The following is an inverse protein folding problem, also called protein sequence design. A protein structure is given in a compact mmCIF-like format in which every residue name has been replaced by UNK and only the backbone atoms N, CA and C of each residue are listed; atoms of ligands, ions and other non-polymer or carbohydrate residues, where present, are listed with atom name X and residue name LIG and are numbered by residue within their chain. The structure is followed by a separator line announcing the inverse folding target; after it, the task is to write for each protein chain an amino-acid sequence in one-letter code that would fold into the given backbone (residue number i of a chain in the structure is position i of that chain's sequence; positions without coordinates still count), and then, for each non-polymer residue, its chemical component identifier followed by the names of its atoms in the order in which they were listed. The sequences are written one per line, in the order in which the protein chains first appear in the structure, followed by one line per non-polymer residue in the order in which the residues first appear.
data_IF_461724613367
#
_entry.id   IF_461724613367
#
_cell.length_a   1.000
_cell.length_b   1.000
_cell.length_c   1.000
_cell.angle_alpha   90.00
_cell.angle_beta   90.00
_cell.angle_gamma   90.00
#
_symmetry.space_group_name_H-M   'P 1'
#
loop_
_entity.id
_entity.type
_entity.pdbx_description
1 polymer ?
#
# COMPACT_ATOMS: atom_id res chain seq x y z
N UNK A 1 -3.47 -8.97 19.76
CA UNK A 1 -3.47 -8.29 18.84
C UNK A 1 -2.42 -7.40 18.74
N UNK A 2 -1.67 -6.87 19.73
CA UNK A 2 -0.32 -6.51 19.72
C UNK A 2 0.87 -7.16 19.16
N UNK A 3 0.44 -8.90 19.79
CA UNK A 3 1.49 -9.60 18.94
C UNK A 3 1.35 -9.83 17.25
N UNK A 4 -0.21 -9.53 16.95
CA UNK A 4 -0.06 -9.96 15.54
C UNK A 4 0.61 -8.50 14.75
N UNK A 5 0.42 -7.36 15.08
CA UNK A 5 1.29 -6.37 14.13
C UNK A 5 2.43 -6.27 14.95
N UNK A 6 3.24 -6.97 15.81
CA UNK A 6 4.61 -6.64 15.88
C UNK A 6 5.12 -8.02 15.42
N UNK A 7 4.31 -9.15 15.37
CA UNK A 7 4.74 -10.43 14.57
C UNK A 7 4.63 -10.36 12.74
N UNK A 8 3.95 -9.85 12.57
CA UNK A 8 3.91 -9.27 11.00
C UNK A 8 5.43 -8.74 10.53
N UNK A 9 5.06 -7.62 11.61
CA UNK A 9 6.07 -6.39 11.21
C UNK A 9 7.63 -7.12 11.47
N UNK A 10 7.96 -8.01 12.75
CA UNK A 10 8.82 -8.60 12.72
C UNK A 10 9.12 -9.56 11.47
N UNK A 11 8.32 -10.36 10.93
CA UNK A 11 8.41 -11.44 9.84
C UNK A 11 8.73 -10.54 8.61
N UNK A 12 8.44 -10.02 8.24
CA UNK A 12 8.31 -8.74 7.21
C UNK A 12 9.67 -8.45 7.09
N UNK A 13 10.43 -8.11 8.21
CA UNK A 13 11.60 -6.96 8.86
C UNK A 13 13.07 -8.80 8.34
N UNK A 14 12.58 -9.73 8.71
CA UNK A 14 13.39 -11.21 8.18
C UNK A 14 13.26 -11.49 6.78
N UNK A 15 11.84 -11.20 5.99
CA UNK A 15 11.73 -11.79 4.44
C UNK A 15 12.38 -10.34 3.91
N UNK A 16 12.46 -9.46 4.13
CA UNK A 16 13.26 -8.04 3.14
C UNK A 16 14.98 -8.46 3.18
N UNK A 17 15.40 -8.94 4.53
CA UNK A 17 16.46 -9.00 3.55
C UNK A 17 16.90 -10.47 3.03
N UNK A 18 15.86 -11.09 2.64
CA UNK A 18 15.97 -12.36 2.21
C UNK A 18 15.84 -12.58 0.93
N UNK A 19 14.76 -11.34 0.76
CA UNK A 19 14.45 -10.90 -0.75
C UNK A 19 15.34 -10.21 -1.47
N UNK A 20 15.94 -9.12 -0.43
CA UNK A 20 17.12 -8.23 -1.48
C UNK A 20 18.65 -8.95 -1.39
N UNK A 21 18.53 -10.24 -1.00
CA UNK A 21 20.18 -11.27 -0.66
C UNK A 21 19.51 -11.74 -2.49
N UNK A 22 18.36 -12.41 -2.66
CA UNK A 22 18.18 -13.00 -3.43
C UNK A 22 18.29 -11.88 -4.79
N UNK A 23 17.77 -10.80 -4.90
CA UNK A 23 17.85 -10.22 -5.92
C UNK A 23 19.40 -9.47 -6.33
N UNK A 24 20.28 -9.80 -5.56
CA UNK A 24 21.94 -8.91 -5.33
C UNK A 24 22.89 -10.22 -6.09
N UNK A 25 22.36 -11.41 -4.96
CA UNK A 25 23.08 -12.49 -5.53
C UNK A 25 22.55 -13.48 -6.87
N UNK A 26 21.51 -13.45 -7.14
CA UNK A 26 20.90 -14.28 -7.76
C UNK A 26 20.40 -13.97 -9.08
N UNK A 27 19.75 -13.04 -8.87
CA UNK A 27 19.30 -12.05 -9.71
C UNK A 27 17.80 -12.73 -11.22
N UNK A 28 17.90 -13.65 -11.01
CA UNK A 28 17.36 -14.08 -12.15
C UNK A 28 15.74 -14.56 -11.13
N UNK A 29 14.79 -14.41 -12.58
CA UNK A 29 13.84 -15.17 -12.81
C UNK A 29 12.97 -14.42 -11.23
N UNK A 30 13.55 -13.33 -10.62
CA UNK A 30 13.06 -12.56 -9.53
C UNK A 30 11.69 -12.54 -9.56
N UNK A 31 10.62 -12.23 -10.26
CA UNK A 31 9.25 -12.45 -10.01
C UNK A 31 8.53 -14.04 -9.75
N UNK A 32 9.30 -15.14 -10.31
CA UNK A 32 8.83 -16.39 -9.93
C UNK A 32 9.18 -16.52 -7.90
N UNK A 33 10.19 -15.87 -7.82
CA UNK A 33 10.90 -16.03 -6.57
C UNK A 33 10.21 -15.05 -4.98
N UNK A 34 9.44 -13.99 -5.80
CA UNK A 34 8.85 -13.18 -5.17
C UNK A 34 7.49 -13.53 -4.98
N UNK A 35 6.67 -14.30 -5.79
CA UNK A 35 5.69 -14.81 -5.58
C UNK A 35 5.73 -15.80 -4.66
N UNK A 36 6.78 -16.61 -5.27
CA UNK A 36 6.97 -17.91 -3.94
C UNK A 36 7.19 -17.27 -2.54
N UNK A 37 7.87 -16.68 -2.35
CA UNK A 37 7.93 -16.34 -0.80
C UNK A 37 6.51 -15.30 -0.82
N UNK A 38 5.56 -14.95 -1.12
CA UNK A 38 4.77 -14.34 -0.93
C UNK A 38 3.61 -15.56 -0.69
N UNK A 39 3.96 -16.45 -1.58
CA UNK A 39 3.05 -18.22 -1.43
C UNK A 39 3.37 -18.50 0.31
N UNK A 40 4.72 -18.19 0.29
CA UNK A 40 4.87 -18.71 1.97
C UNK A 40 4.71 -18.09 3.00
N UNK A 41 4.65 -16.62 2.49
CA UNK A 41 4.08 -15.80 3.59
C UNK A 41 2.59 -15.96 4.13
N UNK A 42 1.97 -16.39 2.58
CA UNK A 42 0.69 -16.27 3.01
C UNK A 42 0.24 -18.04 4.00
N UNK A 43 0.95 -19.04 3.89
CA UNK A 43 0.89 -20.14 4.51
C UNK A 43 1.40 -20.14 5.96
N UNK A 44 2.43 -19.41 6.15
CA UNK A 44 2.66 -19.19 7.46
C UNK A 44 2.07 -18.28 8.44
N UNK A 45 1.84 -17.21 7.74
CA UNK A 45 1.08 -16.12 8.65
C UNK A 45 -0.65 -16.69 9.15
N UNK A 46 -0.86 -17.57 8.68
CA UNK A 46 -2.40 -18.24 8.82
C UNK A 46 -2.27 -19.09 10.39
N UNK A 47 -1.17 -19.99 10.77
CA UNK A 47 -1.29 -20.49 11.89
C UNK A 47 -0.59 -19.76 12.82
N UNK A 48 -0.29 -18.68 12.59
CA UNK A 48 0.87 -17.34 13.22
C UNK A 48 -0.32 -16.28 13.53
N UNK A 49 -1.48 -16.23 12.99
CA UNK A 49 -2.42 -15.75 13.21
C UNK A 49 -1.48 -14.03 12.64
N UNK A 50 -0.82 -14.06 12.01
CA UNK A 50 0.04 -12.98 11.59
C UNK A 50 -1.13 -12.31 10.16
N UNK A 51 -0.67 -11.18 9.82
CA UNK A 51 -1.12 -10.21 8.58
C UNK A 51 -0.47 -10.12 7.74
N UNK A 52 -1.11 -11.05 6.66
CA UNK A 52 0.09 -11.33 5.51
C UNK A 52 0.62 -9.93 4.46
N UNK A 53 -0.30 -9.14 4.54
CA UNK A 53 0.10 -7.83 3.87
C UNK A 53 0.65 -6.65 5.00
N UNK A 54 0.46 -6.86 6.14
CA UNK A 54 1.63 -6.28 6.50
C UNK A 54 2.94 -6.87 6.74
N UNK A 55 3.02 -8.25 7.12
CA UNK A 55 3.99 -8.79 6.71
C UNK A 55 5.04 -8.51 5.11
N UNK A 56 4.03 -8.59 4.27
CA UNK A 56 5.01 -7.92 2.66
C UNK A 56 4.90 -6.20 2.48
N UNK A 57 3.48 -6.01 3.40
CA UNK A 57 4.50 -4.19 3.32
C UNK A 57 5.63 -3.83 3.72
N UNK A 58 5.93 -4.59 5.13
CA UNK A 58 7.24 -4.55 5.66
C UNK A 58 8.61 -4.79 5.32
N UNK A 59 8.46 -5.92 4.67
CA UNK A 59 9.22 -6.54 3.59
C UNK A 59 10.21 -5.63 2.36
N UNK A 60 9.13 -5.01 1.58
CA UNK A 60 9.27 -3.98 0.43
C UNK A 60 9.86 -3.24 1.15
N UNK A 61 9.15 -2.40 2.39
CA UNK A 61 10.14 -1.03 2.63
C UNK A 61 11.20 -1.41 3.19
N UNK A 62 11.55 -2.33 3.65
CA UNK A 62 13.15 -2.72 4.24
C UNK A 62 13.80 -3.19 2.17
N UNK A 63 13.27 -3.17 1.62
CA UNK A 63 13.69 -3.67 0.39
C UNK A 63 13.83 -2.42 -0.31
N UNK A 64 13.20 -1.36 -0.51
CA UNK A 64 13.28 -0.32 -0.88
C UNK A 64 13.98 1.05 -0.44
N UNK A 65 13.92 0.92 1.34
CA UNK A 65 14.45 2.12 1.83
C UNK A 65 15.51 1.59 2.58
N UNK A 66 16.34 0.07 2.96
CA UNK A 66 17.52 -0.20 4.07
C UNK A 66 18.38 -1.12 3.03
N UNK A 67 17.86 -1.97 2.08
CA UNK A 67 18.88 -2.66 1.36
C UNK A 67 19.92 -1.90 0.44
N UNK A 68 20.30 -2.55 -0.06
CA UNK A 68 21.23 -1.74 -1.23
C UNK A 68 20.32 -1.92 -2.81
N UNK A 69 19.68 -3.29 -2.99
CA UNK A 69 18.80 -3.46 -4.21
C UNK A 69 17.84 -2.36 -4.60
N UNK A 70 17.90 -2.26 -5.85
CA UNK A 70 16.81 -1.33 -5.61
C UNK A 70 15.64 -2.40 -6.03
N UNK A 71 14.17 -2.00 -5.40
CA UNK A 71 12.69 -2.53 -5.60
C UNK A 71 12.20 -2.59 -7.08
N UNK A 72 13.19 -1.76 -7.87
CA UNK A 72 12.34 -1.77 -9.45
C UNK A 72 11.88 -2.70 -9.89
N UNK A 73 12.85 -4.12 -9.98
CA UNK A 73 12.84 -5.44 -10.33
C UNK A 73 11.23 -6.26 -10.03
N UNK A 74 11.37 -6.00 -8.59
CA UNK A 74 10.24 -6.41 -7.73
C UNK A 74 9.19 -5.78 -8.14
N UNK A 75 9.33 -4.35 -8.42
CA UNK A 75 7.81 -3.87 -8.50
C UNK A 75 7.32 -4.36 -10.36
N UNK A 76 8.49 -4.13 -11.06
CA UNK A 76 8.61 -4.32 -12.30
C UNK A 76 7.13 -6.15 -12.71
N UNK A 77 8.16 -6.90 -12.25
CA UNK A 77 7.70 -8.15 -12.61
C UNK A 77 6.01 -8.54 -11.78
N UNK A 78 5.72 -7.68 -10.84
CA UNK A 78 4.44 -7.61 -9.41
C UNK A 78 3.39 -7.43 -10.48
N UNK A 79 3.59 -6.11 -11.18
CA UNK A 79 2.72 -5.30 -11.65
C UNK A 79 2.01 -5.63 -13.30
N UNK A 80 2.84 -6.82 -13.77
CA UNK A 80 2.43 -7.64 -14.82
C UNK A 80 1.13 -8.28 -14.40
N UNK A 81 1.25 -9.04 -13.38
CA UNK A 81 0.87 -10.28 -12.58
C UNK A 81 -0.57 -9.34 -11.73
N UNK A 82 -0.49 -8.06 -10.95
CA UNK A 82 -1.50 -7.39 -10.12
C UNK A 82 -2.55 -6.78 -11.17
N UNK A 83 -2.38 -6.11 -12.58
CA UNK A 83 -3.22 -5.54 -13.07
C UNK A 83 -4.46 -6.50 -13.64
N UNK A 84 -4.18 -7.88 -14.03
CA UNK A 84 -5.54 -9.03 -14.04
C UNK A 84 -6.29 -8.96 -13.00
N UNK A 85 -5.05 -9.17 -11.64
CA UNK A 85 -6.02 -9.34 -10.60
C UNK A 85 -6.42 -8.32 -10.43
N UNK A 86 -6.49 -7.15 -10.00
CA UNK A 86 -7.02 -6.10 -9.78
C UNK A 86 -8.43 -5.97 -10.50
N UNK A 87 -8.15 -6.14 -12.02
CA UNK A 87 -9.67 -5.87 -12.61
C UNK A 87 -10.18 -6.99 -12.44
N UNK A 88 -9.71 -8.42 -12.42
CA UNK A 88 -10.58 -9.73 -11.74
C UNK A 88 -11.26 -9.35 -10.19
N UNK A 89 -10.69 -8.69 -9.79
CA UNK A 89 -11.04 -8.46 -8.00
C UNK A 89 -12.14 -7.19 -8.21
N UNK A 90 -11.95 -6.27 -8.59
CA UNK A 90 -12.80 -4.88 -8.81
C UNK A 90 -14.11 -5.65 -9.75
N UNK A 91 -13.84 -6.30 -10.30
CA UNK A 91 -14.70 -7.10 -11.53
C UNK A 91 -16.01 -7.70 -10.48
N UNK A 92 -15.20 -8.65 -9.73
CA UNK A 92 -16.16 -9.53 -8.77
C UNK A 92 -16.62 -8.97 -7.56
N UNK A 93 -15.97 -7.61 -7.23
CA UNK A 93 -16.57 -7.31 -6.39
C UNK A 93 -17.48 -6.24 -6.57
N UNK A 94 -17.36 -5.65 -7.92
CA UNK A 94 -18.36 -4.90 -8.51
C UNK A 94 -19.93 -5.37 -8.42
N UNK A 95 -19.67 -6.63 -9.36
CA UNK A 95 -21.00 -7.82 -9.63
C UNK A 95 -21.50 -8.15 -8.25
N UNK A 96 -21.09 -7.84 -7.17
CA UNK A 96 -21.40 -8.50 -5.82
C UNK A 96 -22.45 -7.13 -5.77
N UNK A 97 -22.28 -6.31 -5.88
CA UNK A 97 -23.09 -4.92 -5.89
C UNK A 97 -24.47 -4.91 -6.23
N UNK A 98 -25.71 -5.36 -5.52
CA UNK A 98 -27.06 -4.83 -5.74
C UNK A 98 -27.26 -3.58 -5.94
N UNK A 99 -27.54 -3.39 -6.95
CA UNK A 99 -27.98 -1.91 -7.49
C UNK A 99 -28.93 -1.06 -7.06
N UNK A 100 -29.84 -1.92 -6.50
CA UNK A 100 -30.98 -1.61 -5.51
C UNK A 100 -30.95 -1.08 -3.83
N UNK A 101 -30.12 -2.01 -3.64
CA UNK A 101 -29.64 -1.62 -2.20
C UNK A 101 -28.70 -0.67 -2.15
N UNK A 102 -27.43 -0.49 -2.68
CA UNK A 102 -26.86 0.57 -3.11
C UNK A 102 -27.48 1.86 -3.26
N UNK A 103 -29.14 1.59 -3.93
CA UNK A 103 -29.72 3.39 -4.35
C UNK A 103 -29.91 3.58 -2.51
N UNK A 104 -30.46 2.34 -1.82
CA UNK A 104 -30.73 2.63 -0.66
C UNK A 104 -29.77 3.59 0.91
N UNK A 105 -28.21 2.80 0.54
CA UNK A 105 -27.64 3.29 1.48
C UNK A 105 -26.66 4.59 0.55
N UNK A 106 -26.53 4.95 -0.45
CA UNK A 106 -25.97 5.90 -1.25
C UNK A 106 -25.89 7.53 -0.19
N UNK A 107 -27.14 7.46 0.12
CA UNK A 107 -27.29 9.08 0.89
C UNK A 107 -26.23 8.78 2.32
N UNK A 108 -26.20 7.51 2.96
CA UNK A 108 -25.85 7.50 4.36
C UNK A 108 -24.27 6.83 4.01
N UNK A 109 -24.09 6.21 2.69
CA UNK A 109 -22.07 6.11 2.26
C UNK A 109 -21.89 7.67 2.02
N UNK A 110 -22.38 8.53 1.46
CA UNK A 110 -21.69 9.90 0.66
C UNK A 110 -21.88 10.51 2.24
N UNK A 111 -22.52 10.63 3.07
CA UNK A 111 -22.84 11.07 4.51
C UNK A 111 -21.55 11.26 5.20
N UNK A 112 -21.01 9.87 5.21
CA UNK A 112 -20.26 8.94 6.01
C UNK A 112 -19.01 9.37 5.39
N UNK A 113 -18.68 9.37 4.00
CA UNK A 113 -17.79 9.69 2.93
C UNK A 113 -17.10 11.20 3.74
N UNK A 114 -17.79 12.20 3.43
CA UNK A 114 -17.86 13.17 3.76
C UNK A 114 -17.35 13.65 5.31
N UNK A 115 -18.07 12.67 6.19
CA UNK A 115 -17.45 12.53 7.71
C UNK A 115 -16.21 12.32 7.80
N UNK A 116 -15.75 11.09 7.01
CA UNK A 116 -13.85 11.00 7.37
C UNK A 116 -13.62 11.76 6.24
N UNK A 117 -13.53 12.26 5.49
CA UNK A 117 -12.96 13.58 4.51
C UNK A 117 -12.51 14.38 5.67
N UNK A 118 -13.70 14.88 6.29
CA UNK A 118 -13.42 16.07 7.28
C UNK A 118 -12.83 15.76 8.28
N UNK A 119 -12.43 14.49 8.94
CA UNK A 119 -11.76 13.70 9.93
C UNK A 119 -10.22 13.83 9.42
N UNK A 120 -10.38 13.92 8.36
CA UNK A 120 -8.59 13.63 7.70
C UNK A 120 -7.89 15.19 8.11
N UNK A 121 -9.03 16.09 7.09
CA UNK A 121 -8.63 17.39 7.33
C UNK A 121 -8.82 18.22 8.38
N UNK A 122 -9.17 18.05 9.39
CA UNK A 122 -9.51 18.08 10.98
C UNK A 122 -8.02 17.24 11.56
N UNK A 123 -7.91 16.45 11.42
CA UNK A 123 -6.84 15.51 12.24
C UNK A 123 -5.41 16.05 11.90
N UNK A 124 -5.55 16.64 10.60
CA UNK A 124 -4.31 17.62 10.18
C UNK A 124 -4.07 18.63 10.40
N UNK A 125 -5.08 19.46 10.32
CA UNK A 125 -4.99 20.54 11.25
C UNK A 125 -4.56 20.59 12.93
N UNK A 126 -5.30 19.63 13.65
CA UNK A 126 -5.06 20.01 15.01
C UNK A 126 -3.21 19.25 15.27
N UNK A 127 -2.96 18.31 14.32
CA UNK A 127 -1.84 17.57 15.04
C UNK A 127 -0.64 17.93 13.78
N UNK A 128 -0.81 18.87 12.61
CA UNK A 128 0.26 18.83 11.60
C UNK A 128 1.27 19.60 12.10
N UNK A 129 1.32 20.65 13.24
CA UNK A 129 2.17 21.67 13.07
C UNK A 129 3.34 20.40 14.03
N UNK A 130 2.99 19.50 15.15
CA UNK A 130 3.62 18.62 15.61
C UNK A 130 4.65 17.28 14.69
N UNK A 131 4.23 17.91 13.75
CA UNK A 131 4.96 16.09 12.81
C UNK A 131 6.08 17.01 11.87
N UNK A 132 6.01 18.26 11.82
CA UNK A 132 8.07 18.80 11.54
C UNK A 132 7.48 18.45 10.15
N UNK A 133 6.04 18.37 9.70
CA UNK A 133 6.18 18.37 7.82
C UNK A 133 5.99 20.08 7.38
N UNK A 134 6.86 20.41 6.45
CA UNK A 134 6.18 21.61 5.74
C UNK A 134 4.42 22.20 5.08
N UNK A 135 4.49 23.14 5.39
CA UNK A 135 2.47 23.72 5.21
C UNK A 135 2.40 23.13 3.62
N UNK A 136 3.24 23.01 2.63
CA UNK A 136 2.59 22.42 1.48
C UNK A 136 1.83 20.73 1.56
N UNK A 137 2.87 19.93 2.50
CA UNK A 137 2.99 18.63 2.64
C UNK A 137 1.22 18.56 3.60
N UNK A 138 1.51 19.39 4.61
CA UNK A 138 0.19 19.05 5.75
C UNK A 138 -1.36 19.90 4.90
N UNK A 139 -0.85 20.48 3.90
CA UNK A 139 -2.47 21.29 3.04
C UNK A 139 -2.53 20.10 2.36
N UNK A 140 -1.85 18.87 1.51
CA UNK A 140 -2.10 18.02 0.44
C UNK A 140 -2.40 16.72 1.04
N UNK A 141 -1.67 16.27 2.31
CA UNK A 141 -1.88 14.90 2.49
C UNK A 141 -3.11 14.87 2.80
N UNK A 142 -4.15 15.19 3.18
CA UNK A 142 -5.26 14.77 3.27
C UNK A 142 -6.35 14.17 2.37
N UNK A 143 -5.83 14.84 0.94
CA UNK A 143 -6.56 14.37 -0.23
C UNK A 143 -5.95 13.17 -0.56
N UNK A 144 -4.82 12.96 -0.22
CA UNK A 144 -4.09 11.54 0.13
C UNK A 144 -4.33 10.45 0.35
N UNK A 145 -5.12 10.68 1.93
CA UNK A 145 -5.42 9.97 2.31
C UNK A 145 -7.20 9.22 2.25
N UNK A 146 -7.54 10.00 1.51
CA UNK A 146 -9.17 9.78 1.04
C UNK A 146 -9.27 8.11 -0.01
N UNK A 147 -8.41 8.39 -0.95
CA UNK A 147 -8.59 6.47 -1.62
C UNK A 147 -8.69 5.51 -0.40
N UNK A 148 -9.55 4.44 -0.89
CA UNK A 148 -9.49 3.47 0.29
C UNK A 148 -9.63 1.92 -0.76
N UNK A 149 -9.07 1.04 -0.47
CA UNK A 149 -9.20 -0.13 -1.72
C UNK A 149 -9.60 -1.09 -0.98
N UNK A 150 -8.79 -2.37 -1.39
CA UNK A 150 -8.90 -4.10 -1.12
C UNK A 150 -9.36 -3.92 0.08
N UNK A 151 -8.50 -3.35 1.40
CA UNK A 151 -8.38 -4.02 2.94
C UNK A 151 -9.91 -3.68 3.43
N UNK A 152 -10.34 -2.38 3.07
CA UNK A 152 -11.20 -2.15 3.64
C UNK A 152 -12.81 -3.17 3.26
N UNK A 153 -12.75 -3.78 1.98
CA UNK A 153 -13.78 -4.25 1.32
C UNK A 153 -13.64 -5.89 1.81
N UNK A 154 -12.30 -5.95 2.40
CA UNK A 154 -11.95 -7.29 2.63
C UNK A 154 -12.40 -7.76 4.21
N UNK A 155 -12.68 -6.23 5.20
CA UNK A 155 -12.95 -5.77 6.38
C UNK A 155 -14.58 -5.76 6.35
N UNK A 156 -15.09 -5.54 5.55
CA UNK A 156 -16.63 -5.75 5.25
C UNK A 156 -16.67 -6.67 4.98
N UNK A 157 -16.52 -7.54 4.49
CA UNK A 157 -16.89 -9.02 4.17
C UNK A 157 -17.21 -9.77 5.47
N UNK A 158 -16.03 -9.20 6.16
CA UNK A 158 -15.47 -10.17 7.35
C UNK A 158 -16.54 -8.92 8.66
N UNK A 159 -17.54 -8.60 8.61
CA UNK A 159 -18.40 -7.71 9.42
C UNK A 159 -19.25 -8.43 9.08
N UNK A 160 -19.81 -8.68 7.70
CA UNK A 160 -20.87 -9.01 7.26
C UNK A 160 -20.91 -10.65 8.05
N UNK A 161 -20.06 -11.26 7.57
CA UNK A 161 -20.07 -12.78 8.23
C UNK A 161 -19.69 -12.94 9.29
N UNK A 162 -19.20 -12.45 10.29
CA UNK A 162 -18.99 -12.03 11.47
C UNK A 162 -20.52 -11.62 13.00
N UNK A 163 -20.97 -10.61 12.23
CA UNK A 163 -21.63 -9.83 12.88
C UNK A 163 -23.01 -10.19 12.77
N UNK A 164 -23.87 -11.26 13.13
CA UNK A 164 -25.79 -10.91 12.80
C UNK A 164 -26.38 -10.59 13.91
N UNK A 165 -27.35 -9.42 13.80
CA UNK A 165 -27.59 -9.30 12.84
C UNK A 165 -27.27 -8.05 11.75
N UNK A 166 -26.48 -7.03 12.34
CA UNK A 166 -25.98 -6.03 11.95
C UNK A 166 -24.68 -5.64 10.95
N UNK A 167 -24.18 -6.84 10.88
CA UNK A 167 -23.20 -6.86 10.33
C UNK A 167 -23.26 -6.74 8.23
N UNK A 168 -24.67 -7.55 8.11
CA UNK A 168 -24.98 -7.36 6.27
C UNK A 168 -25.07 -5.73 6.55
N UNK A 169 -25.89 -5.14 7.10
CA UNK A 169 -26.46 -3.38 6.78
C UNK A 169 -25.08 -2.66 6.76
N UNK A 170 -23.95 -2.78 8.06
CA UNK A 170 -22.98 -2.28 8.16
C UNK A 170 -21.94 -2.76 6.92
N UNK A 171 -21.74 -3.60 6.90
CA UNK A 171 -20.98 -4.09 5.28
C UNK A 171 -21.33 -3.08 4.16
N UNK A 172 -22.76 -3.06 3.56
CA UNK A 172 -22.91 -2.48 2.80
C UNK A 172 -22.86 -1.46 2.60
N UNK A 173 -23.27 -0.57 4.02
CA UNK A 173 -22.89 0.80 4.01
C UNK A 173 -21.20 1.11 3.90
N UNK A 174 -20.40 0.61 4.60
CA UNK A 174 -18.37 0.18 4.25
C UNK A 174 -18.72 0.09 2.68
N UNK A 175 -19.37 -0.79 1.99
CA UNK A 175 -18.85 -1.07 0.69
C UNK A 175 -19.05 0.26 0.03
N UNK A 176 -20.50 0.55 0.50
CA UNK A 176 -21.00 1.93 -0.27
C UNK A 176 -19.82 3.19 -0.41
N UNK A 177 -19.25 3.45 0.79
CA UNK A 177 -18.22 4.48 1.03
C UNK A 177 -17.07 4.09 0.16
N UNK A 178 -16.25 2.97 0.11
CA UNK A 178 -15.19 2.41 -0.33
C UNK A 178 -15.86 2.92 -2.25
N UNK A 179 -16.68 2.61 -2.33
CA UNK A 179 -17.21 2.70 -3.82
C UNK A 179 -17.37 4.68 -4.64
N UNK A 180 -17.75 5.48 -3.31
CA UNK A 180 -17.77 6.60 -3.18
C UNK A 180 -16.09 7.14 -3.39
N UNK A 181 -15.19 6.39 -2.25
CA UNK A 181 -13.56 6.74 -2.03
C UNK A 181 -12.85 6.20 -3.49
N UNK A 182 -13.78 5.43 -4.39
CA UNK A 182 -12.80 5.25 -5.32
C UNK A 182 -12.83 6.32 -6.94
N UNK A 183 -14.09 6.53 -6.59
CA UNK A 183 -14.14 7.58 -7.56
C UNK A 183 -13.89 8.93 -7.22
N UNK A 184 -13.93 9.27 -5.99
CA UNK A 184 -13.12 10.95 -5.64
C UNK A 184 -11.68 10.62 -5.18
N UNK A 185 -11.34 9.37 -4.67
CA UNK A 185 -10.04 9.27 -4.53
C UNK A 185 -8.43 9.57 -5.44
N UNK A 186 -8.61 8.81 -6.32
CA UNK A 186 -7.84 9.14 -7.46
C UNK A 186 -7.39 10.71 -8.35
N UNK A 187 -8.71 11.09 -8.18
CA UNK A 187 -9.02 12.37 -8.87
C UNK A 187 -8.27 13.53 -7.85
N UNK A 188 -8.68 13.08 -6.47
CA UNK A 188 -8.13 13.90 -4.68
C UNK A 188 -6.67 13.46 -4.73
N UNK A 189 -6.00 12.46 -4.53
CA UNK A 189 -4.58 12.12 -4.90
C UNK A 189 -3.88 12.52 -6.00
N UNK A 190 -4.25 12.66 -7.32
CA UNK A 190 -3.59 12.92 -7.99
C UNK A 190 -3.48 14.66 -8.28
N UNK A 191 -4.90 15.09 -8.09
CA UNK A 191 -4.33 16.34 -7.55
C UNK A 191 -3.92 17.04 -6.25
N UNK A 192 -3.08 16.49 -5.78
CA UNK A 192 -2.72 16.29 -3.99
C UNK A 192 -1.04 16.34 -4.70
N UNK A 193 -0.83 15.59 -5.36
CA UNK A 193 0.43 15.03 -5.70
C UNK A 193 1.17 15.98 -7.16
N UNK A 194 0.14 16.77 -7.53
CA UNK A 194 0.30 17.67 -8.78
C UNK A 194 0.48 19.18 -8.74
N UNK A 195 -0.43 19.63 -7.15
CA UNK A 195 -0.36 20.86 -6.44
C UNK A 195 0.48 21.17 -4.93
N UNK A 196 1.22 19.96 -4.54
CA UNK A 196 2.24 19.86 -3.54
C UNK A 196 3.89 19.86 -4.81
N UNK A 197 3.48 19.72 -5.87
CA UNK A 197 4.39 19.79 -6.61
C UNK A 197 5.77 19.40 -6.57
N UNK A 198 5.41 17.73 -6.06
CA UNK A 198 6.33 16.69 -5.75
C UNK A 198 6.17 16.18 -7.32
N UNK A 199 4.88 16.18 -7.95
CA UNK A 199 5.09 15.49 -9.49
C UNK A 199 6.01 15.78 -10.46
N UNK A 200 6.53 16.89 -10.43
CA UNK A 200 7.77 17.38 -11.61
C UNK A 200 9.05 17.41 -10.37
N UNK A 201 9.18 17.35 -9.30
CA UNK A 201 10.54 17.09 -8.74
C UNK A 201 11.16 15.45 -8.85
N UNK A 202 11.36 15.47 -10.23
CA UNK A 202 13.04 14.31 -10.56
C UNK A 202 13.99 14.93 -10.02
N UNK A 203 14.51 13.85 -8.92
CA UNK A 203 15.82 14.45 -7.82
C UNK A 203 16.56 14.19 -9.08
N UNK A 204 17.10 15.55 -9.20
CA UNK A 204 18.36 15.99 -9.77
C UNK A 204 19.12 16.10 -8.58
N UNK A 205 19.18 14.97 -7.50
CA UNK A 205 20.32 14.96 -6.84
C UNK A 205 21.53 14.29 -7.52
N UNK A 206 22.54 14.52 -7.76
CA UNK A 206 24.06 14.01 -8.12
C UNK A 206 23.55 12.48 -7.36
N UNK A 207 23.80 11.48 -7.84
CA UNK A 207 23.67 10.44 -7.24
C UNK A 207 25.14 10.53 -6.61
N UNK A 208 25.28 10.70 -5.10
CA UNK A 208 25.69 10.57 -3.88
C UNK A 208 25.55 8.86 -3.98
N UNK A 209 26.90 8.71 -4.74
CA UNK A 209 27.44 7.16 -3.97
C UNK A 209 26.67 7.08 -3.03
N UNK A 210 25.46 6.02 -2.99
CA UNK A 210 25.23 5.39 -1.79
C UNK A 210 26.50 4.13 -1.14
N UNK A 211 27.12 4.77 -0.41
CA UNK A 211 28.20 3.95 0.00
C UNK A 211 28.70 1.86 0.11
N UNK A 212 27.04 1.85 -0.12
CA UNK A 212 26.62 0.39 -0.46
C UNK A 212 26.76 -0.27 -1.74
N UNK A 213 27.07 0.72 -2.62
CA UNK A 213 27.12 0.75 -4.04
C UNK A 213 28.55 0.59 -4.59
N UNK A 214 29.35 1.31 -3.83
CA UNK A 214 30.75 1.92 -4.03
C UNK A 214 32.00 0.45 -4.10
N UNK A 215 31.82 -0.65 -4.60
CA UNK A 215 32.58 -1.57 -4.31
C UNK A 215 32.43 -2.80 -5.38
N UNK A 216 33.69 -2.34 -6.94
CA UNK A 216 33.49 -3.29 -7.44
C UNK A 216 33.96 -2.48 -8.94
N UNK A 217 34.90 -1.73 -9.01
CA UNK A 217 35.79 -1.29 -10.05
C UNK A 217 36.98 -1.39 -9.75
N UNK A 218 38.02 -2.92 -10.51
CA UNK A 218 39.45 -2.65 -10.74
C UNK A 218 40.37 -1.33 -11.26
N UNK A 219 40.79 -0.51 -10.71
CA UNK A 219 41.97 0.40 -11.10
C UNK A 219 42.70 -0.13 -12.17
N UNK A 220 42.33 0.12 -13.52
CA UNK A 220 43.90 0.28 -14.30
C UNK A 220 44.12 0.96 -14.04
N UNK A 221 45.94 0.71 -13.58
CA UNK A 221 47.28 0.96 -13.35
C UNK A 221 47.50 2.43 -15.23
N UNK A 222 48.40 2.81 -14.85
CA UNK A 222 48.63 3.60 -16.46
C UNK A 222 49.28 3.00 -16.84
N UNK A 223 49.56 2.89 -18.83
CA UNK A 223 50.72 2.40 -18.96
C UNK A 223 51.23 3.40 -19.74
N UNK A 224 52.63 3.42 -19.55
CA UNK A 224 54.08 4.33 -19.92
C UNK A 224 54.28 4.55 -21.11
#
# INVERSE_FOLDING_TARGET
MLWHLLGSFGLGLLVGPVLAFYISRVGRRVGLFTFAVLFVIAQVSGPLHLDPLLVGLTAGLFVENVSPVSGEQVIHQTEVASLPTFALFFTLIGAEITFDDFLAVAPYAVALSVVRAAAFFVGIRLLGDRSGADARTRAYVPFGMLPQAGVAIALALAIERTFTPWGPPAATLILGTVVVSQIVGPIAFRLAVERSGEANQRHDLPLAEHPAHAQGEPETAPAA
#
